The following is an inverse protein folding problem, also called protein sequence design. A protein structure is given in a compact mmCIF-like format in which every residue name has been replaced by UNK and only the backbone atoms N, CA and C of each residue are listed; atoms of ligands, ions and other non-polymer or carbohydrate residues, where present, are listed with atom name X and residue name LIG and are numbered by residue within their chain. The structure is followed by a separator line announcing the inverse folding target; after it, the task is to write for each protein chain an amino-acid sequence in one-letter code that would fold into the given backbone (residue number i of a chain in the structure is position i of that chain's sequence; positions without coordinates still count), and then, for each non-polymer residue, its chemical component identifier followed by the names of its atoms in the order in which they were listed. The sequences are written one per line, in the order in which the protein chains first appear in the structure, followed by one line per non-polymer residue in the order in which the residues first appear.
data_IF_100832051598
#
_entry.id   IF_100832051598
#
_cell.length_a   1.000
_cell.length_b   1.000
_cell.length_c   1.000
_cell.angle_alpha   90.00
_cell.angle_beta   90.00
_cell.angle_gamma   90.00
#
_symmetry.space_group_name_H-M   'P 1'
#
loop_
_entity.id
_entity.type
_entity.pdbx_description
1 polymer ?
#
# COMPACT_ATOMS: atom_id res chain seq x y z
N UNK A 1 -19.17 26.20 6.74
CA UNK A 1 -20.14 25.25 5.58
C UNK A 1 -19.31 24.56 5.20
N UNK A 2 -19.94 23.93 5.02
CA UNK A 2 -19.86 22.44 4.66
C UNK A 2 -18.66 23.12 2.83
N UNK A 3 -18.06 21.97 2.43
CA UNK A 3 -17.26 22.07 1.22
C UNK A 3 -17.49 21.00 0.62
N UNK A 4 -17.78 21.42 -0.63
CA UNK A 4 -17.81 20.19 -1.64
C UNK A 4 -16.93 20.22 -2.64
N UNK A 5 -16.41 18.72 -2.68
CA UNK A 5 -15.15 18.57 -3.53
C UNK A 5 -15.45 17.80 -4.40
N UNK A 6 -15.59 18.30 -5.90
CA UNK A 6 -15.64 17.16 -6.72
C UNK A 6 -14.34 16.07 -7.20
N UNK A 7 -14.87 15.06 -7.19
CA UNK A 7 -13.90 13.83 -7.67
C UNK A 7 -14.07 13.27 -8.93
N UNK A 8 -13.02 12.90 -9.55
CA UNK A 8 -12.55 12.57 -10.92
C UNK A 8 -11.82 11.31 -10.88
N UNK A 9 -11.64 10.71 -11.99
CA UNK A 9 -10.68 9.30 -12.33
C UNK A 9 -9.74 10.16 -13.69
N UNK A 10 -8.77 10.24 -13.73
CA UNK A 10 -8.03 10.31 -14.35
C UNK A 10 -7.76 8.78 -15.02
N UNK A 11 -8.23 9.24 -16.37
CA UNK A 11 -8.13 7.88 -17.23
C UNK A 11 -7.34 7.71 -18.50
N UNK A 12 -6.08 7.75 -18.43
CA UNK A 12 -5.35 8.74 -19.93
C UNK A 12 -5.06 9.69 -19.78
N UNK A 13 -6.10 9.88 -20.91
CA UNK A 13 -6.27 11.64 -21.64
C UNK A 13 -7.46 12.11 -21.10
N UNK A 14 -8.40 11.47 -20.62
CA UNK A 14 -9.67 11.63 -20.17
C UNK A 14 -9.92 11.38 -18.51
N UNK A 15 -10.53 12.71 -18.36
CA UNK A 15 -11.43 13.44 -16.63
C UNK A 15 -12.37 12.18 -16.63
N UNK A 16 -12.74 11.35 -16.02
CA UNK A 16 -13.98 10.82 -15.87
C UNK A 16 -14.80 11.35 -14.52
N UNK A 17 -15.97 12.10 -14.73
CA UNK A 17 -16.76 12.54 -13.31
C UNK A 17 -16.74 11.19 -12.07
N UNK A 18 -16.79 10.90 -11.14
CA UNK A 18 -16.46 10.25 -10.23
C UNK A 18 -17.96 10.10 -9.45
N UNK A 19 -17.93 11.63 -8.46
CA UNK A 19 -18.82 12.22 -7.91
C UNK A 19 -18.18 13.51 -6.84
N UNK A 20 -19.01 13.69 -5.89
CA UNK A 20 -19.19 14.32 -5.44
C UNK A 20 -18.67 14.16 -3.53
N UNK A 21 -17.32 14.91 -2.66
CA UNK A 21 -17.32 14.46 -1.57
C UNK A 21 -17.47 15.54 -0.86
N UNK A 22 -18.37 15.83 0.17
CA UNK A 22 -19.12 16.79 1.56
C UNK A 22 -18.38 16.99 2.41
N UNK A 23 -17.29 17.84 2.70
CA UNK A 23 -16.84 17.86 4.33
C UNK A 23 -17.48 18.84 5.29
N UNK A 24 -18.05 18.59 5.69
CA UNK A 24 -18.29 19.84 7.09
C UNK A 24 -17.66 19.74 8.33
N UNK A 25 -17.37 20.76 8.52
CA UNK A 25 -16.34 21.20 10.15
C UNK A 25 -17.67 21.93 11.48
N UNK A 26 -18.29 20.70 11.77
CA UNK A 26 -19.15 21.70 12.59
C UNK A 26 -18.47 21.43 13.86
N UNK A 27 -17.89 22.58 14.18
CA UNK A 27 -17.20 22.74 15.68
C UNK A 27 -18.11 22.55 17.17
N UNK A 28 -18.35 21.61 17.08
CA UNK A 28 -18.75 21.01 18.19
C UNK A 28 -18.86 19.24 18.27
N UNK A 29 -19.24 18.55 17.24
CA UNK A 29 -19.15 17.50 16.64
C UNK A 29 -18.16 16.74 16.35
N UNK A 30 -16.86 17.57 15.46
CA UNK A 30 -16.22 17.20 14.92
C UNK A 30 -16.37 16.90 13.26
N UNK A 31 -15.60 17.07 12.30
CA UNK A 31 -16.07 16.43 11.04
C UNK A 31 -16.25 15.23 10.01
N UNK A 32 -17.72 15.84 9.89
CA UNK A 32 -18.22 14.61 9.20
C UNK A 32 -18.24 14.89 7.53
N UNK A 33 -18.28 13.63 6.99
CA UNK A 33 -18.24 13.09 5.47
C UNK A 33 -19.12 12.44 5.05
N UNK A 34 -19.44 12.78 3.88
CA UNK A 34 -20.23 12.52 2.74
C UNK A 34 -20.48 12.57 1.79
N UNK A 35 -20.77 11.38 0.69
CA UNK A 35 -20.23 11.06 -0.87
C UNK A 35 -21.45 11.03 -1.70
N UNK A 36 -21.36 11.60 -2.88
CA UNK A 36 -22.50 11.15 -4.06
C UNK A 36 -21.79 10.64 -5.13
N UNK A 37 -22.11 9.93 -6.06
CA UNK A 37 -21.88 9.82 -7.09
C UNK A 37 -22.51 10.61 -8.21
N UNK A 38 -22.06 11.04 -9.42
CA UNK A 38 -22.24 11.68 -10.55
C UNK A 38 -23.00 10.59 -11.22
N UNK A 39 -24.10 10.92 -12.15
CA UNK A 39 -25.02 10.73 -12.59
C UNK A 39 -24.56 9.46 -13.96
N UNK A 40 -23.51 9.90 -14.35
CA UNK A 40 -22.98 9.38 -15.42
C UNK A 40 -21.73 8.48 -14.75
N UNK A 41 -21.18 8.08 -13.73
CA UNK A 41 -20.76 7.30 -13.16
C UNK A 41 -22.47 6.32 -12.38
N UNK A 42 -22.97 6.90 -11.74
CA UNK A 42 -24.29 5.21 -11.67
C UNK A 42 -24.59 4.90 -13.11
N UNK A 43 -24.36 5.18 -14.27
CA UNK A 43 -25.05 4.44 -15.42
C UNK A 43 -24.05 3.44 -15.53
N UNK A 44 -22.21 3.86 -15.39
CA UNK A 44 -21.42 3.12 -16.12
C UNK A 44 -20.01 3.29 -15.36
N UNK A 45 -20.00 3.33 -14.37
CA UNK A 45 -19.12 2.96 -13.42
C UNK A 45 -19.28 1.80 -12.37
N UNK A 46 -18.94 1.88 -11.40
CA UNK A 46 -18.91 0.18 -10.78
C UNK A 46 -18.35 1.34 -9.24
N UNK A 47 -18.84 0.69 -7.83
CA UNK A 47 -19.26 0.85 -6.76
C UNK A 47 -17.46 1.01 -5.92
N UNK A 48 -17.56 2.26 -5.45
CA UNK A 48 -15.61 2.46 -4.97
C UNK A 48 -14.98 1.48 -3.49
N UNK A 49 -16.19 0.76 -3.35
CA UNK A 49 -15.52 -0.13 -2.11
C UNK A 49 -17.19 -0.76 -1.47
N UNK A 50 -17.09 -1.54 -0.65
CA UNK A 50 -17.97 -2.50 0.09
C UNK A 50 -18.70 -1.44 0.87
N UNK A 51 -18.48 -0.17 1.16
CA UNK A 51 -18.81 0.86 1.91
C UNK A 51 -19.32 2.01 1.47
N UNK A 52 -18.80 2.00 -0.05
CA UNK A 52 -19.61 2.79 -1.10
C UNK A 52 -20.70 2.15 -1.89
N UNK A 53 -20.96 1.32 -2.07
CA UNK A 53 -22.12 1.01 -2.76
C UNK A 53 -22.69 2.01 -4.23
N UNK A 54 -22.42 1.13 -5.42
CA UNK A 54 -23.08 2.02 -6.16
C UNK A 54 -24.58 2.47 -6.44
N UNK A 55 -25.34 3.69 -5.47
CA UNK A 55 -26.06 4.10 -5.48
C UNK A 55 -26.56 5.17 -5.51
N UNK A 56 -27.86 6.08 -6.21
CA UNK A 56 -28.14 7.62 -6.19
C UNK A 56 -27.78 8.18 -4.58
N UNK A 57 -28.11 7.47 -3.21
CA UNK A 57 -28.05 7.95 -2.23
C UNK A 57 -27.44 8.99 -2.21
N UNK A 58 -26.85 9.56 -1.00
CA UNK A 58 -26.26 10.40 -0.52
C UNK A 58 -25.70 9.28 0.90
N UNK A 59 -24.18 8.83 0.30
CA UNK A 59 -23.56 7.97 1.65
C UNK A 59 -22.76 8.43 2.51
N UNK A 60 -22.64 7.86 3.78
CA UNK A 60 -22.27 8.25 4.66
C UNK A 60 -21.07 7.21 5.58
N UNK A 61 -20.28 7.51 6.18
CA UNK A 61 -19.10 6.50 6.92
C UNK A 61 -20.18 6.56 7.81
N UNK A 62 -20.00 5.05 8.56
CA UNK A 62 -20.31 4.16 9.54
C UNK A 62 -19.31 5.32 10.51
N UNK A 63 -20.96 5.93 11.35
CA UNK A 63 -20.64 6.50 12.53
C UNK A 63 -20.19 5.89 13.74
N UNK A 64 -19.90 4.34 14.39
CA UNK A 64 -20.56 3.38 15.19
C UNK A 64 -19.03 3.19 15.30
N UNK A 65 -18.04 3.69 15.57
CA UNK A 65 -16.73 3.62 15.90
C UNK A 65 -15.84 4.78 16.12
N UNK A 66 -15.86 4.88 17.35
CA UNK A 66 -14.36 5.12 17.87
C UNK A 66 -13.40 4.33 17.87
N UNK A 67 -14.00 3.23 17.60
CA UNK A 67 -12.63 2.07 17.44
C UNK A 67 -12.03 1.74 16.19
N UNK A 68 -10.89 2.49 15.95
CA UNK A 68 -10.19 2.00 14.73
C UNK A 68 -9.83 0.17 14.67
N UNK A 69 -10.77 -0.22 13.28
CA UNK A 69 -11.10 -1.70 13.35
C UNK A 69 -9.34 -2.41 13.12
N UNK A 70 -9.20 -2.94 14.48
CA UNK A 70 -7.71 -3.04 14.79
C UNK A 70 -6.93 -4.11 14.03
N UNK A 71 -7.61 -4.51 12.57
CA UNK A 71 -7.36 -5.13 11.80
C UNK A 71 -6.98 -4.31 10.58
N UNK A 72 -7.70 -3.52 10.26
CA UNK A 72 -7.57 -2.28 8.70
C UNK A 72 -6.59 -1.02 9.43
N UNK A 73 -6.45 -0.88 10.52
CA UNK A 73 -5.45 -0.04 11.57
C UNK A 73 -6.20 1.20 10.30
N UNK A 74 -7.73 1.11 9.99
CA UNK A 74 -8.59 2.53 9.07
C UNK A 74 -9.38 3.10 10.58
N UNK A 75 -9.82 4.41 10.38
CA UNK A 75 -11.22 5.16 10.87
C UNK A 75 -12.55 4.68 10.01
N UNK A 76 -13.24 4.32 10.84
CA UNK A 76 -14.63 4.07 10.45
C UNK A 76 -15.27 5.28 9.90
N UNK A 77 -14.99 6.22 10.22
CA UNK A 77 -15.58 7.83 10.06
C UNK A 77 -15.23 8.02 8.67
N UNK A 78 -14.02 7.24 7.82
CA UNK A 78 -13.57 7.80 6.46
C UNK A 78 -13.93 6.60 5.54
N UNK A 79 -14.70 7.31 4.67
CA UNK A 79 -14.70 5.57 3.56
C UNK A 79 -13.56 4.99 3.31
N UNK A 80 -13.42 3.87 3.09
CA UNK A 80 -12.17 2.67 2.25
C UNK A 80 -11.48 3.33 1.66
N UNK A 81 -12.30 3.84 0.01
CA UNK A 81 -11.73 4.46 -0.49
C UNK A 81 -11.02 6.02 -0.49
N UNK A 82 -11.54 6.62 0.07
CA UNK A 82 -10.83 7.86 0.70
C UNK A 82 -8.98 7.38 1.40
N UNK A 83 -9.52 6.73 1.97
CA UNK A 83 -8.51 5.89 3.21
C UNK A 83 -7.18 5.49 2.36
N UNK A 84 -7.72 4.81 1.27
CA UNK A 84 -6.81 4.33 0.02
C UNK A 84 -5.62 5.03 0.03
N UNK A 85 -6.54 6.30 -0.82
CA UNK A 85 -6.32 7.47 -1.48
C UNK A 85 -5.22 8.40 -0.52
N UNK A 86 -5.57 8.77 1.27
CA UNK A 86 -5.21 9.10 1.68
C UNK A 86 -3.58 8.99 2.02
N UNK A 87 -3.01 10.10 2.58
CA UNK A 87 -1.20 10.04 2.74
C UNK A 87 -0.90 9.39 3.83
N UNK A 88 0.23 9.00 3.62
CA UNK A 88 0.86 7.91 4.25
C UNK A 88 1.14 8.74 6.54
N UNK A 89 0.91 7.59 7.21
CA UNK A 89 0.89 8.40 8.75
C UNK A 89 2.48 8.75 8.99
N UNK A 90 3.64 8.38 7.82
CA UNK A 90 4.74 8.90 8.09
C UNK A 90 4.86 10.34 7.37
N UNK A 91 3.71 10.59 6.83
CA UNK A 91 3.78 12.19 6.19
C UNK A 91 3.48 13.17 7.41
N UNK A 92 2.88 12.85 8.71
CA UNK A 92 2.56 13.68 9.60
C UNK A 92 3.90 14.19 10.50
N UNK A 93 4.79 13.53 10.30
CA UNK A 93 6.27 13.65 11.13
C UNK A 93 7.03 14.36 10.10
N UNK A 94 6.59 14.47 8.76
CA UNK A 94 7.50 15.52 7.87
C UNK A 94 6.34 16.96 8.29
N UNK A 95 5.60 16.76 8.07
CA UNK A 95 4.88 18.10 8.22
C UNK A 95 5.00 18.35 9.99
N UNK A 96 5.10 17.99 10.49
CA UNK A 96 5.33 18.44 11.77
C UNK A 96 6.84 18.72 12.50
N UNK A 97 8.32 18.41 11.46
CA UNK A 97 9.34 19.04 11.55
C UNK A 97 9.23 20.05 10.88
N UNK A 98 8.27 20.13 9.45
CA UNK A 98 8.53 21.08 8.91
C UNK A 98 8.21 22.41 9.66
N UNK A 99 6.78 22.34 10.34
CA UNK A 99 6.37 23.52 10.99
C UNK A 99 7.69 23.77 12.10
N UNK A 100 8.24 22.65 12.80
CA UNK A 100 8.83 22.56 14.23
C UNK A 100 10.28 23.71 13.20
N UNK A 101 10.75 23.38 12.37
CA UNK A 101 12.41 24.13 11.30
C UNK A 101 11.68 25.41 11.11
N UNK A 102 10.54 25.83 11.18
CA UNK A 102 9.75 27.09 10.22
C UNK A 102 10.31 27.64 9.02
N UNK A 103 9.95 26.21 8.20
CA UNK A 103 9.93 26.34 6.98
C UNK A 103 8.79 26.21 6.23
N UNK A 104 8.87 27.62 5.73
CA UNK A 104 7.72 28.16 4.59
C UNK A 104 7.80 26.78 3.14
N UNK A 105 6.81 26.35 3.57
CA UNK A 105 6.89 25.14 2.15
C UNK A 105 5.07 25.27 1.50
N UNK A 106 5.15 26.40 0.95
CA UNK A 106 4.22 26.79 -0.17
C UNK A 106 2.80 25.91 -0.22
N UNK A 107 3.30 24.51 -0.58
CA UNK A 107 2.11 23.30 -0.39
C UNK A 107 1.47 23.11 0.81
N UNK A 108 2.48 23.54 2.02
CA UNK A 108 1.86 23.22 3.34
C UNK A 108 0.98 24.34 3.76
N UNK A 109 1.16 25.40 3.28
CA UNK A 109 0.26 26.81 4.18
C UNK A 109 -1.03 26.65 4.44
N UNK A 110 -1.24 26.56 5.64
CA UNK A 110 -2.76 26.28 6.19
C UNK A 110 -2.82 24.75 6.03
N UNK A 111 -2.10 23.46 5.74
CA UNK A 111 -2.33 22.41 6.33
C UNK A 111 -2.36 21.91 7.39
N UNK A 112 -3.32 20.92 7.88
CA UNK A 112 -3.28 20.68 8.80
C UNK A 112 -1.97 19.80 9.52
N UNK A 113 -1.70 19.48 10.81
CA UNK A 113 -0.55 18.68 11.16
C UNK A 113 -0.53 17.11 11.22
N UNK A 114 -2.13 16.87 10.86
CA UNK A 114 -2.62 15.38 10.86
C UNK A 114 -2.79 14.90 9.63
N UNK A 115 -2.91 13.63 9.07
CA UNK A 115 -3.52 13.10 7.48
C UNK A 115 -4.81 12.99 8.09
N UNK A 116 -5.14 12.73 9.16
CA UNK A 116 -7.00 12.54 9.50
C UNK A 116 -7.59 13.91 9.23
N UNK A 117 -6.88 14.88 10.13
CA UNK A 117 -7.51 16.27 9.49
C UNK A 117 -7.43 16.67 7.66
N UNK A 118 -6.11 16.03 7.29
CA UNK A 118 -5.75 16.49 5.68
C UNK A 118 -7.48 15.28 5.10
N UNK A 119 -7.71 13.95 5.07
CA UNK A 119 -8.68 13.36 4.70
C UNK A 119 -10.24 14.51 5.03
N UNK A 120 -10.26 14.85 6.94
CA UNK A 120 -11.50 15.72 6.98
C UNK A 120 -11.80 16.86 6.26
N UNK A 121 -10.28 17.57 5.77
CA UNK A 121 -10.69 19.33 5.65
C UNK A 121 -10.32 19.31 3.76
N UNK A 122 -10.88 17.63 3.47
CA UNK A 122 -10.63 18.02 1.44
C UNK A 122 -9.49 18.11 1.41
N UNK A 123 -8.34 18.11 2.14
CA UNK A 123 -7.09 17.94 1.41
C UNK A 123 -6.75 16.65 1.15
N UNK A 124 -8.15 15.52 0.36
CA UNK A 124 -7.47 14.33 -0.16
C UNK A 124 -6.68 14.54 -1.59
N UNK A 125 -5.15 14.20 -0.89
CA UNK A 125 -4.46 13.62 -2.28
C UNK A 125 -4.62 12.70 -2.73
N UNK A 126 -4.63 12.75 -4.53
CA UNK A 126 -4.70 11.22 -4.71
C UNK A 126 -3.34 10.32 -5.04
N UNK A 127 -3.71 9.37 -3.53
CA UNK A 127 -2.43 8.57 -3.74
C UNK A 127 -2.42 7.84 -4.84
N UNK A 128 -1.28 7.48 -5.21
CA UNK A 128 -1.17 7.19 -6.69
C UNK A 128 -1.53 7.86 -8.15
N UNK A 129 -1.74 9.28 -7.95
CA UNK A 129 -2.50 10.35 -8.87
C UNK A 129 -3.30 9.64 -10.24
N UNK A 130 -4.03 9.15 -9.77
CA UNK A 130 -5.34 8.61 -10.17
C UNK A 130 -6.38 9.31 -10.33
N UNK A 131 -6.53 10.40 -9.01
CA UNK A 131 -7.76 11.03 -8.80
C UNK A 131 -7.18 12.47 -8.87
N UNK A 132 -8.12 13.13 -9.80
CA UNK A 132 -8.14 14.94 -9.87
C UNK A 132 -8.94 15.30 -9.04
N UNK A 133 -8.49 16.05 -7.55
CA UNK A 133 -9.28 16.96 -6.64
C UNK A 133 -9.21 18.16 -7.31
N UNK A 134 -10.00 18.97 -7.53
CA UNK A 134 -9.88 20.95 -7.45
C UNK A 134 -9.85 21.34 -6.05
N UNK A 135 -8.71 21.49 -6.07
CA UNK A 135 -8.17 21.88 -4.56
C UNK A 135 -8.94 23.70 -4.65
N UNK A 136 -9.67 24.06 -3.58
CA UNK A 136 -10.29 24.73 -3.68
C UNK A 136 -9.81 26.10 -2.53
N UNK A 137 -8.57 25.93 -2.40
CA UNK A 137 -7.37 27.35 -2.25
C UNK A 137 -6.15 27.42 -2.51
N UNK A 138 -5.82 27.33 -4.02
CA UNK A 138 -4.80 27.89 -4.79
C UNK A 138 -3.95 26.59 -4.79
N UNK A 139 -4.16 25.31 -4.45
CA UNK A 139 -3.04 24.24 -5.53
C UNK A 139 -3.93 24.06 -6.37
N UNK A 140 -3.11 24.46 -7.72
CA UNK A 140 -3.18 24.07 -8.51
C UNK A 140 -3.04 22.43 -9.34
N UNK A 141 -3.44 21.50 -9.77
CA UNK A 141 -3.12 20.92 -10.35
C UNK A 141 -2.03 20.33 -11.25
N UNK A 142 -1.15 21.34 -11.05
CA UNK A 142 0.25 21.61 -11.62
C UNK A 142 1.40 21.05 -11.13
N UNK A 143 1.17 20.71 -9.92
CA UNK A 143 1.65 20.36 -8.27
C UNK A 143 1.36 18.72 -8.77
N UNK A 144 2.45 18.29 -9.69
CA UNK A 144 2.84 16.92 -9.50
C UNK A 144 3.97 17.10 -9.23
N UNK A 145 4.38 16.82 -7.63
CA UNK A 145 5.55 16.89 -7.34
C UNK A 145 6.78 16.62 -7.92
N UNK A 146 7.91 17.31 -8.11
CA UNK A 146 8.90 17.25 -8.59
C UNK A 146 9.54 15.78 -8.00
N UNK A 147 9.35 14.70 -9.31
CA UNK A 147 9.83 13.76 -8.83
C UNK A 147 11.65 13.63 -8.94
N UNK A 148 12.22 12.95 -8.30
CA UNK A 148 13.39 13.18 -7.69
C UNK A 148 14.28 12.26 -8.51
N UNK A 149 15.12 13.06 -10.02
CA UNK A 149 16.15 12.62 -10.99
C UNK A 149 17.30 11.77 -10.08
N UNK A 150 17.51 10.75 -10.19
CA UNK A 150 19.19 10.68 -9.53
C UNK A 150 19.86 9.68 -10.69
N UNK A 151 20.67 10.95 -10.88
CA UNK A 151 21.54 10.33 -11.81
C UNK A 151 22.45 9.32 -11.62
N UNK A 152 22.62 8.11 -12.26
CA UNK A 152 23.25 7.13 -11.90
C UNK A 152 22.85 6.08 -10.80
N UNK A 153 23.19 4.92 -10.77
CA UNK A 153 23.22 4.06 -9.59
C UNK A 153 24.15 3.59 -9.36
N UNK A 154 24.49 3.29 -7.85
CA UNK A 154 25.34 3.37 -7.13
C UNK A 154 25.79 3.71 -5.63
N UNK A 155 26.28 2.82 -4.95
CA UNK A 155 26.92 3.10 -3.79
C UNK A 155 27.65 4.71 -3.55
N UNK A 156 27.94 5.18 -4.37
CA UNK A 156 28.82 6.66 -4.63
C UNK A 156 27.96 7.84 -5.91
N UNK A 157 26.71 7.51 -5.86
CA UNK A 157 25.89 8.44 -6.17
C UNK A 157 25.93 9.72 -5.19
N UNK A 158 26.21 10.79 -5.00
CA UNK A 158 25.89 11.51 -4.13
C UNK A 158 23.83 11.65 -3.44
N UNK A 159 23.41 12.03 -4.80
CA UNK A 159 21.84 12.20 -4.66
C UNK A 159 21.31 10.65 -4.00
N UNK A 160 21.45 9.48 -4.20
CA UNK A 160 21.42 8.38 -3.38
C UNK A 160 22.01 8.39 -1.61
N UNK A 161 22.85 8.63 -1.63
CA UNK A 161 23.64 9.16 -0.22
C UNK A 161 22.64 10.05 0.34
N UNK A 162 22.37 11.22 0.11
CA UNK A 162 21.52 12.23 0.86
C UNK A 162 20.08 11.78 0.86
N UNK A 163 19.69 11.03 -0.08
CA UNK A 163 18.14 10.65 0.22
C UNK A 163 18.35 9.45 1.51
N UNK A 164 19.26 9.01 1.82
CA UNK A 164 19.52 7.48 2.79
C UNK A 164 19.80 8.80 3.94
N UNK A 165 20.46 9.35 3.94
CA UNK A 165 20.63 10.12 4.95
C UNK A 165 19.45 10.97 5.43
N UNK A 166 18.51 11.57 5.25
CA UNK A 166 17.47 12.17 5.32
C UNK A 166 16.50 11.38 5.63
N UNK A 167 16.10 9.92 4.88
CA UNK A 167 15.51 9.04 5.28
C UNK A 167 16.08 8.41 6.51
N UNK A 168 16.82 8.16 6.86
CA UNK A 168 17.53 7.65 8.30
C UNK A 168 17.13 8.69 9.50
N UNK A 169 17.37 10.23 9.15
CA UNK A 169 17.00 11.17 9.97
C UNK A 169 15.33 10.96 10.36
N UNK A 170 14.61 11.09 9.13
CA UNK A 170 13.39 10.63 9.39
C UNK A 170 12.99 9.50 10.48
N UNK A 171 13.78 8.27 10.25
CA UNK A 171 13.34 7.52 10.98
C UNK A 171 13.90 7.24 12.28
N UNK A 172 14.83 8.01 12.21
CA UNK A 172 15.54 8.35 13.83
C UNK A 172 14.91 9.65 14.42
N UNK A 173 13.70 10.19 14.00
CA UNK A 173 13.11 11.07 14.97
C UNK A 173 13.90 12.63 14.51
N UNK A 174 15.24 12.46 13.99
CA UNK A 174 15.97 13.87 14.12
C UNK A 174 15.16 14.80 13.09
N UNK A 175 15.94 16.00 13.00
CA UNK A 175 15.37 17.10 12.20
C UNK A 175 16.41 16.73 10.94
N UNK A 176 14.98 16.95 9.77
CA UNK A 176 16.07 16.94 8.33
C UNK A 176 16.77 18.53 7.77
N UNK A 177 17.93 18.60 7.90
CA UNK A 177 18.13 19.71 7.55
C UNK A 177 18.13 20.30 5.85
N UNK A 178 17.74 21.21 5.62
CA UNK A 178 17.71 21.62 3.75
C UNK A 178 16.07 21.91 3.47
N UNK A 179 15.91 22.89 3.10
CA UNK A 179 14.38 23.30 2.10
C UNK A 179 14.08 21.97 1.40
N UNK A 180 15.00 22.15 0.34
CA UNK A 180 14.45 21.04 -0.58
C UNK A 180 14.54 20.18 -0.46
N UNK A 181 14.71 19.11 0.55
CA UNK A 181 14.64 17.86 0.56
C UNK A 181 13.71 17.49 1.61
N UNK A 182 13.58 18.41 2.17
CA UNK A 182 12.46 18.02 2.87
C UNK A 182 10.98 18.63 2.27
N UNK A 183 11.19 19.25 0.45
CA UNK A 183 9.99 19.56 0.10
C UNK A 183 9.78 18.38 -1.26
N UNK A 184 10.79 17.60 -1.43
CA UNK A 184 11.25 16.81 -2.37
C UNK A 184 10.30 15.57 -1.38
N UNK A 185 10.59 15.42 -0.14
CA UNK A 185 10.24 14.05 0.01
C UNK A 185 8.80 14.53 0.98
N UNK A 186 7.98 15.58 1.07
CA UNK A 186 6.76 15.97 1.38
C UNK A 186 6.30 15.61 0.07
N UNK A 187 6.61 16.02 -1.24
CA UNK A 187 5.62 16.09 -2.68
C UNK A 187 5.48 14.92 -3.30
N UNK A 188 6.63 13.44 -2.99
CA UNK A 188 6.70 12.00 -2.99
C UNK A 188 5.61 11.34 -1.94
N UNK A 189 5.79 12.06 -0.25
CA UNK A 189 4.94 11.03 0.56
C UNK A 189 3.34 11.21 0.18
N UNK A 190 2.73 13.05 -0.01
CA UNK A 190 1.26 12.44 -0.67
C UNK A 190 1.35 11.90 -1.54
N UNK A 191 1.56 10.90 -2.18
CA UNK A 191 1.49 9.76 -3.00
C UNK A 191 1.77 8.67 -2.45
N UNK A 192 2.08 8.30 -1.44
CA UNK A 192 2.67 7.00 -1.12
C UNK A 192 1.92 7.07 0.66
N UNK A 193 1.21 5.52 0.83
CA UNK A 193 0.60 5.29 1.95
C UNK A 193 1.83 4.93 2.90
N UNK A 194 1.41 3.89 4.32
CA UNK A 194 2.25 3.54 5.13
C UNK A 194 2.88 4.38 6.25
N UNK A 195 3.45 3.66 6.85
CA UNK A 195 4.16 3.95 8.41
C UNK A 195 5.53 4.58 8.25
N UNK A 196 6.50 4.32 7.17
CA UNK A 196 7.99 3.93 7.12
C UNK A 196 8.16 5.03 5.95
N UNK A 197 9.15 6.21 6.47
CA UNK A 197 9.61 7.01 5.30
C UNK A 197 9.57 6.21 3.71
N UNK A 198 9.32 6.87 2.50
CA UNK A 198 9.84 6.60 1.44
C UNK A 198 9.39 7.71 -0.03
N UNK A 199 10.44 7.75 -0.91
CA UNK A 199 9.75 8.74 -1.99
C UNK A 199 10.03 7.96 -3.25
N UNK A 200 8.99 8.85 -4.16
CA UNK A 200 9.09 8.39 -5.81
C UNK A 200 10.64 9.11 -5.86
N UNK A 201 10.69 8.46 -7.19
CA UNK A 201 12.39 8.43 -7.40
C UNK A 201 12.15 8.37 -9.01
N UNK A 202 13.09 8.97 -10.02
CA UNK A 202 13.54 8.64 -11.68
C UNK A 202 14.60 7.96 -11.23
N UNK A 203 14.78 6.86 -11.74
CA UNK A 203 16.52 6.07 -11.69
C UNK A 203 16.79 6.16 -13.09
N UNK A 204 17.83 7.23 -13.32
CA UNK A 204 18.62 7.07 -14.66
C UNK A 204 17.87 8.14 -15.45
N UNK A 205 17.70 7.18 -17.20
CA UNK A 205 17.39 8.35 -17.95
C UNK A 205 15.94 7.69 -17.84
N UNK A 206 15.28 7.00 -17.98
CA UNK A 206 13.92 6.13 -17.77
C UNK A 206 13.31 7.06 -17.31
N UNK A 207 12.08 7.57 -17.58
CA UNK A 207 10.45 7.89 -17.30
C UNK A 207 9.87 6.68 -16.05
N UNK A 208 10.11 6.05 -16.01
CA UNK A 208 9.55 4.92 -14.83
C UNK A 208 9.87 5.63 -13.58
N UNK A 209 8.83 5.68 -13.14
CA UNK A 209 8.56 5.99 -11.47
C UNK A 209 9.10 4.86 -10.50
N UNK A 210 10.16 5.16 -9.70
CA UNK A 210 10.94 4.13 -8.80
C UNK A 210 10.26 4.75 -7.21
N UNK A 211 9.36 3.75 -6.17
CA UNK A 211 9.41 4.16 -4.76
C UNK A 211 10.91 3.62 -4.34
N UNK A 212 11.56 4.68 -3.21
CA UNK A 212 12.55 3.49 -2.43
C UNK A 212 12.25 3.85 -1.39
N UNK A 213 12.77 2.67 -0.36
CA UNK A 213 12.41 2.45 0.95
C UNK A 213 13.69 2.69 1.34
N UNK A 214 14.02 3.22 2.76
CA UNK A 214 15.06 3.02 3.97
C UNK A 214 15.27 1.96 5.00
N UNK A 215 15.55 0.91 5.39
CA UNK A 215 15.68 0.18 5.97
C UNK A 215 16.51 1.05 7.33
N UNK A 216 15.75 0.72 8.12
CA UNK A 216 16.17 1.95 10.19
C UNK A 216 17.30 0.87 10.66
N UNK A 217 18.52 1.75 10.57
CA UNK A 217 19.04 1.21 11.78
C UNK A 217 19.02 0.28 12.62
N UNK A 218 17.80 1.17 13.34
CA UNK A 218 17.11 0.27 14.51
C UNK A 218 16.27 -1.32 14.27
N UNK A 219 16.15 -1.35 12.90
CA UNK A 219 15.11 -2.90 12.50
C UNK A 219 16.38 -4.01 13.06
N UNK A 220 15.86 -5.08 13.44
CA UNK A 220 16.75 -6.41 13.94
C UNK A 220 17.43 -6.84 12.87
N UNK A 221 16.88 -6.72 11.59
CA UNK A 221 17.31 -7.36 10.15
C UNK A 221 17.30 -6.03 9.62
N UNK A 222 18.39 -5.83 8.20
CA UNK A 222 18.19 -4.85 7.12
C UNK A 222 17.06 -5.32 5.87
N UNK A 223 15.82 -4.54 6.50
CA UNK A 223 14.52 -4.69 6.01
C UNK A 223 14.69 -4.61 4.27
N UNK A 224 15.82 -3.49 3.39
CA UNK A 224 15.95 -3.25 2.21
C UNK A 224 16.37 -4.38 1.74
N UNK A 225 17.62 -5.06 2.20
CA UNK A 225 18.50 -6.32 1.59
C UNK A 225 17.07 -7.41 1.81
N UNK A 226 16.21 -7.87 2.45
CA UNK A 226 15.34 -9.14 2.60
C UNK A 226 14.54 -8.58 1.90
N UNK A 227 13.79 -7.31 1.28
CA UNK A 227 12.77 -7.09 0.35
C UNK A 227 13.72 -7.43 -0.86
N UNK A 228 14.99 -7.68 -1.43
CA UNK A 228 15.67 -7.44 -2.56
C UNK A 228 16.05 -9.08 -2.71
N UNK A 229 16.14 -9.69 -1.05
CA UNK A 229 16.40 -11.71 -1.36
C UNK A 229 15.04 -12.13 -2.20
N UNK A 230 13.64 -11.51 -1.09
CA UNK A 230 12.37 -12.17 -1.45
C UNK A 230 11.61 -11.92 -2.31
N UNK A 231 11.57 -10.95 -2.83
CA UNK A 231 11.54 -10.23 -4.25
C UNK A 231 12.12 -11.28 -5.19
N UNK A 232 13.69 -11.23 -5.10
CA UNK A 232 14.49 -12.32 -6.13
C UNK A 232 13.85 -13.55 -6.30
N UNK A 233 13.52 -14.53 -5.29
CA UNK A 233 12.60 -15.40 -5.24
C UNK A 233 11.34 -15.53 -5.73
N UNK A 234 10.58 -14.53 -5.44
CA UNK A 234 8.84 -14.79 -6.36
C UNK A 234 8.84 -14.86 -7.72
N UNK A 235 9.54 -14.56 -8.38
CA UNK A 235 9.08 -14.71 -10.03
C UNK A 235 9.67 -16.14 -10.36
N UNK A 236 10.43 -16.85 -9.72
CA UNK A 236 10.68 -18.34 -9.88
C UNK A 236 10.07 -18.79 -8.98
N UNK A 237 8.72 -18.82 -8.13
CA UNK A 237 7.80 -19.29 -7.61
C UNK A 237 6.61 -19.12 -8.75
N UNK A 238 6.57 -18.34 -9.86
CA UNK A 238 5.41 -17.79 -10.64
C UNK A 238 4.69 -16.88 -9.80
N UNK A 239 5.00 -15.95 -9.40
CA UNK A 239 4.62 -14.67 -8.54
C UNK A 239 4.75 -13.45 -9.11
N UNK A 240 3.77 -12.84 -9.68
CA UNK A 240 4.27 -11.38 -10.63
C UNK A 240 4.28 -10.69 -9.34
N UNK A 241 5.42 -10.05 -9.45
CA UNK A 241 5.73 -8.89 -8.70
C UNK A 241 6.77 -8.05 -9.43
N UNK A 242 6.59 -6.28 -8.82
CA UNK A 242 7.13 -6.02 -9.45
C UNK A 242 8.78 -5.47 -9.46
N UNK A 243 9.42 -5.01 -10.31
CA UNK A 243 10.94 -4.82 -10.62
C UNK A 243 11.27 -4.35 -9.50
N UNK A 244 12.40 -4.78 -8.55
CA UNK A 244 12.87 -4.39 -7.40
C UNK A 244 14.71 -4.41 -7.21
N UNK A 245 15.22 -3.40 -7.00
CA UNK A 245 16.50 -3.73 -6.39
C UNK A 245 17.12 -3.32 -5.34
N UNK A 246 18.28 -3.35 -4.89
CA UNK A 246 19.15 -2.47 -4.21
C UNK A 246 19.64 -1.44 -4.19
N UNK A 247 19.43 0.00 -4.18
CA UNK A 247 20.46 0.65 -4.60
C UNK A 247 21.42 1.39 -4.10
N UNK A 248 21.42 1.18 -2.44
CA UNK A 248 22.52 0.91 -1.25
C UNK A 248 22.09 0.04 -0.60
N UNK A 249 23.00 -0.06 0.82
CA UNK A 249 23.15 -1.09 1.75
C UNK A 249 21.87 -0.94 2.36
N UNK A 250 21.12 0.02 2.92
CA UNK A 250 19.74 0.32 3.54
C UNK A 250 18.82 0.81 2.65
N UNK A 251 18.58 1.22 1.22
CA UNK A 251 18.21 1.93 0.11
C UNK A 251 17.29 0.35 -0.63
N UNK A 252 15.98 0.10 -0.88
CA UNK A 252 15.58 -0.43 -1.79
C UNK A 252 14.87 0.07 -2.72
N UNK A 253 14.88 -0.20 -4.00
CA UNK A 253 13.89 0.70 -5.10
C UNK A 253 13.14 -0.61 -6.18
N UNK A 254 11.72 0.03 -6.04
CA UNK A 254 10.44 -1.20 -6.92
C UNK A 254 9.99 -0.10 -7.84
N UNK A 255 9.62 -0.46 -8.92
CA UNK A 255 8.89 0.40 -9.52
C UNK A 255 7.77 0.50 -9.03
N UNK A 256 6.68 1.22 -9.41
CA UNK A 256 5.47 1.85 -8.98
C UNK A 256 4.63 0.33 -9.15
N UNK A 257 3.76 -0.07 -8.79
CA UNK A 257 2.86 -1.13 -9.14
C UNK A 257 1.60 -0.18 -9.82
N UNK A 258 1.06 1.07 -9.62
CA UNK A 258 0.24 1.54 -9.89
C UNK A 258 0.15 2.73 -11.33
N UNK A 259 0.88 2.25 -11.75
CA UNK A 259 1.38 2.52 -13.04
C UNK A 259 1.29 1.65 -14.21
N UNK A 260 0.35 2.16 -15.53
CA UNK A 260 -0.01 1.01 -16.64
C UNK A 260 1.63 0.94 -17.24
N UNK A 261 1.20 0.36 -18.59
CA UNK A 261 2.95 0.30 -19.24
C UNK A 261 3.11 1.30 -19.97
N UNK A 262 2.17 2.49 -20.08
CA UNK A 262 2.34 3.68 -20.80
C UNK A 262 3.13 5.05 -19.47
N UNK A 263 3.01 4.59 -18.33
CA UNK A 263 3.28 5.29 -17.36
C UNK A 263 2.22 5.89 -16.81
N UNK A 264 0.52 5.77 -17.06
CA UNK A 264 -0.64 6.09 -16.37
C UNK A 264 -0.84 5.76 -15.08
N UNK A 265 -0.88 6.70 -14.63
CA UNK A 265 -1.83 6.04 -13.50
C UNK A 265 -3.08 5.38 -13.56
N UNK A 266 -2.98 3.97 -12.64
CA UNK A 266 -3.94 3.33 -12.52
C UNK A 266 -4.75 3.48 -11.18
N UNK A 267 -6.50 3.55 -11.14
CA UNK A 267 -7.23 3.34 -10.53
C UNK A 267 -6.84 1.94 -9.51
N UNK A 268 -6.32 2.64 -7.97
CA UNK A 268 -6.34 1.23 -7.14
C UNK A 268 -7.16 1.12 -5.93
N UNK A 269 -7.24 -0.18 -5.55
CA UNK A 269 -8.74 -0.12 -4.49
C UNK A 269 -7.59 -1.27 -4.12
N UNK A 270 -7.47 -0.85 -2.38
CA UNK A 270 -6.94 -2.43 -1.29
C UNK A 270 -8.09 -3.32 -1.43
N UNK A 271 -7.61 -4.45 -1.10
CA UNK A 271 -8.05 -5.60 -0.58
C UNK A 271 -9.06 -5.01 0.82
N UNK A 272 -8.47 -3.92 1.82
CA UNK A 272 -9.06 -3.70 2.50
C UNK A 272 -10.35 -2.69 2.58
N UNK A 273 -10.27 -2.28 1.51
CA UNK A 273 -11.14 -1.39 0.98
C UNK A 273 -12.50 -2.19 0.49
N UNK A 274 -11.94 -3.72 -0.67
CA UNK A 274 -12.78 -4.02 -1.16
C UNK A 274 -13.70 -5.40 0.11
N UNK A 275 -13.45 -5.60 1.17
CA UNK A 275 -13.53 -6.81 1.85
C UNK A 275 -14.47 -5.68 2.61
N UNK A 276 -14.13 -4.45 3.16
CA UNK A 276 -14.67 -3.50 4.19
C UNK A 276 -16.56 -3.24 4.16
N UNK A 277 -17.25 -3.82 4.97
CA UNK A 277 -18.45 -3.76 5.19
C UNK A 277 -18.78 -3.38 6.05
N UNK A 278 -20.05 -2.61 5.81
CA UNK A 278 -20.58 -1.54 6.80
C UNK A 278 -20.75 -2.10 8.43
N UNK A 279 -20.67 -1.04 9.39
CA UNK A 279 -20.86 -2.10 10.75
C UNK A 279 -21.79 -2.16 11.32
N UNK A 280 -21.97 -3.38 11.43
CA UNK A 280 -23.70 -3.23 12.40
C UNK A 280 -22.93 -4.16 13.40
N UNK A 281 -24.13 -3.53 14.40
CA UNK A 281 -24.43 -3.94 15.94
C UNK A 281 -23.67 -5.17 16.12
N UNK A 282 -24.30 -6.35 15.63
CA UNK A 282 -23.51 -7.57 15.98
C UNK A 282 -21.93 -7.62 15.40
N UNK A 283 -21.19 -6.99 14.35
CA UNK A 283 -20.19 -6.92 13.92
C UNK A 283 -19.27 -6.34 14.77
N UNK A 284 -20.04 -5.13 15.48
CA UNK A 284 -18.91 -4.30 17.04
C UNK A 284 -18.77 -5.39 17.68
N UNK A 285 -20.16 -5.97 18.27
CA UNK A 285 -19.69 -7.00 19.22
C UNK A 285 -18.95 -8.48 19.34
N UNK A 286 -18.89 -8.86 17.88
CA UNK A 286 -18.09 -9.55 17.34
C UNK A 286 -17.22 -9.80 16.25
N UNK A 287 -16.19 -8.92 16.40
CA UNK A 287 -15.14 -8.50 15.01
C UNK A 287 -14.70 -9.70 14.89
N UNK A 288 -15.00 -10.02 13.63
CA UNK A 288 -14.61 -11.43 12.72
C UNK A 288 -13.13 -10.87 12.40
N UNK A 289 -12.36 -11.07 12.22
CA UNK A 289 -10.71 -10.80 11.50
C UNK A 289 -10.98 -11.24 10.08
N UNK A 290 -10.99 -10.14 9.22
CA UNK A 290 -10.85 -10.32 7.75
C UNK A 290 -9.48 -11.83 7.28
N UNK A 291 -9.64 -12.12 6.74
CA UNK A 291 -8.68 -13.39 6.00
C UNK A 291 -8.39 -13.16 4.62
N UNK A 292 -7.42 -13.95 3.69
CA UNK A 292 -7.30 -14.64 3.03
C UNK A 292 -8.50 -15.04 1.82
N UNK A 293 -9.45 -15.66 2.67
CA UNK A 293 -10.64 -16.14 1.96
C UNK A 293 -11.47 -14.99 1.76
N UNK A 294 -11.66 -13.95 2.49
CA UNK A 294 -12.44 -12.76 2.12
C UNK A 294 -11.87 -12.01 0.77
N UNK A 295 -10.26 -12.24 0.34
CA UNK A 295 -10.27 -11.57 -0.80
C UNK A 295 -10.66 -12.54 -1.82
N UNK A 296 -10.59 -13.48 -1.60
CA UNK A 296 -10.75 -14.69 -2.44
C UNK A 296 -12.42 -14.55 -2.70
N UNK A 297 -12.80 -14.36 -1.77
CA UNK A 297 -14.07 -14.33 -2.41
C UNK A 297 -14.78 -12.90 -2.70
N UNK A 298 -14.03 -11.94 -3.20
CA UNK A 298 -13.95 -10.85 -4.17
C UNK A 298 -13.83 -11.14 -5.55
N UNK A 299 -12.83 -12.13 -5.53
CA UNK A 299 -12.30 -12.76 -7.03
C UNK A 299 -13.10 -13.40 -8.01
N UNK A 300 -13.99 -13.78 -6.98
CA UNK A 300 -15.03 -14.68 -7.19
C UNK A 300 -16.01 -14.14 -7.79
N UNK A 301 -16.15 -12.92 -6.84
CA UNK A 301 -17.85 -12.09 -7.09
C UNK A 301 -17.70 -11.23 -8.28
N UNK A 302 -16.37 -10.12 -8.20
CA UNK A 302 -16.56 -9.01 -9.12
C UNK A 302 -15.00 -9.41 -9.14
N UNK A 303 -14.47 -10.13 -9.79
CA UNK A 303 -12.86 -10.40 -10.80
C UNK A 303 -12.92 -10.26 -12.26
N UNK A 304 -12.03 -9.64 -12.72
CA UNK A 304 -11.75 -10.32 -13.88
C UNK A 304 -11.77 -11.57 -15.11
N UNK A 305 -10.76 -12.16 -14.12
CA UNK A 305 -10.36 -13.47 -14.22
C UNK A 305 -10.19 -14.14 -12.94
N UNK A 306 -11.27 -14.53 -12.56
CA UNK A 306 -10.96 -15.12 -11.10
C UNK A 306 -10.03 -16.40 -11.02
N UNK A 307 -10.26 -17.06 -11.94
CA UNK A 307 -9.53 -18.31 -12.04
C UNK A 307 -8.37 -17.96 -12.47
N UNK A 308 -7.59 -17.09 -13.20
CA UNK A 308 -6.56 -16.90 -12.91
C UNK A 308 -5.47 -16.22 -11.55
N UNK A 309 -6.18 -15.16 -10.77
CA UNK A 309 -6.33 -14.11 -10.18
C UNK A 309 -6.26 -15.11 -8.74
N UNK A 310 -7.38 -16.08 -8.86
CA UNK A 310 -7.24 -16.97 -7.33
C UNK A 310 -6.43 -17.94 -7.45
N UNK A 311 -5.62 -18.25 -8.51
CA UNK A 311 -4.54 -19.07 -8.33
C UNK A 311 -3.59 -18.12 -7.87
N UNK A 312 -3.24 -16.84 -8.52
CA UNK A 312 -2.34 -15.90 -8.09
C UNK A 312 -2.30 -15.41 -6.92
N UNK A 313 -3.48 -15.05 -6.19
CA UNK A 313 -3.70 -15.02 -4.78
C UNK A 313 -3.02 -16.56 -3.34
N UNK A 314 -3.78 -17.55 -4.30
CA UNK A 314 -3.27 -18.67 -3.76
C UNK A 314 -1.79 -18.75 -3.84
N UNK A 315 -0.65 -18.50 -4.32
CA UNK A 315 0.72 -18.94 -4.63
C UNK A 315 1.29 -17.39 -3.84
N UNK A 316 0.49 -16.48 -3.77
CA UNK A 316 0.89 -15.33 -2.74
C UNK A 316 0.93 -15.72 -1.40
N UNK A 317 -0.28 -16.28 -1.10
CA UNK A 317 -0.54 -17.17 0.41
C UNK A 317 0.40 -18.04 0.85
N UNK A 318 0.85 -18.79 -0.26
CA UNK A 318 1.69 -19.99 -0.15
C UNK A 318 3.22 -19.79 0.16
N UNK A 319 3.28 -18.57 -1.07
CA UNK A 319 5.09 -17.81 -0.62
C UNK A 319 5.16 -17.01 0.52
N UNK A 320 3.79 -16.38 1.02
CA UNK A 320 4.18 -15.19 2.13
C UNK A 320 4.20 -16.58 3.46
N UNK A 321 3.49 -17.46 3.26
CA UNK A 321 3.71 -18.64 4.52
C UNK A 321 5.29 -19.44 4.60
N UNK A 322 5.87 -19.65 2.99
CA UNK A 322 6.98 -20.34 3.45
C UNK A 322 8.12 -19.45 3.47
N UNK A 323 7.97 -18.24 3.38
CA UNK A 323 9.00 -16.92 3.43
C UNK A 323 8.51 -16.17 4.60
N UNK A 324 7.46 -16.50 5.52
CA UNK A 324 7.38 -15.55 6.68
C UNK A 324 7.17 -14.11 6.04
N UNK A 325 6.63 -13.86 4.79
CA UNK A 325 6.41 -12.35 4.62
C UNK A 325 5.33 -11.70 5.19
N UNK A 326 4.86 -11.26 6.72
CA UNK A 326 3.79 -10.86 6.93
C UNK A 326 3.77 -9.53 6.68
N UNK A 327 4.11 -9.08 5.82
CA UNK A 327 3.69 -7.80 5.18
C UNK A 327 2.78 -8.18 3.62
N UNK A 328 1.90 -8.68 4.48
CA UNK A 328 0.38 -9.24 3.98
C UNK A 328 -0.91 -8.88 4.47
N UNK A 329 -0.97 -7.69 5.42
CA UNK A 329 -1.83 -7.13 5.40
C UNK A 329 -2.84 -6.68 3.83
N UNK A 330 -3.68 -6.27 4.30
CA UNK A 330 -5.06 -6.56 3.08
C UNK A 330 -4.82 -5.04 2.98
N UNK A 331 -4.31 -4.15 3.14
CA UNK A 331 -3.84 -2.87 2.24
C UNK A 331 -2.27 -3.04 1.36
N UNK A 332 -2.00 -3.98 1.41
CA UNK A 332 -1.06 -4.24 0.48
C UNK A 332 -1.62 -5.74 -0.75
N UNK A 333 -2.64 -6.38 -0.59
CA UNK A 333 -3.07 -6.50 -1.98
C UNK A 333 -4.03 -5.21 -2.38
N UNK A 334 -3.54 -4.78 -3.70
CA UNK A 334 -4.43 -3.87 -4.63
C UNK A 334 -4.78 -4.44 -6.21
N UNK A 335 -5.76 -3.72 -6.47
CA UNK A 335 -6.83 -3.90 -7.24
C UNK A 335 -6.80 -2.75 -8.27
N UNK A 336 -7.02 -3.36 -9.53
CA UNK A 336 -7.52 -2.08 -10.59
C UNK A 336 -8.66 -2.50 -11.68
N UNK A 337 -9.25 -1.78 -11.65
CA UNK A 337 -10.87 -1.88 -12.34
C UNK A 337 -10.17 -2.08 -13.73
N UNK A 338 -11.14 -2.92 -14.50
CA UNK A 338 -11.34 -3.46 -16.16
C UNK A 338 -12.57 -3.27 -16.51
N UNK A 339 -12.58 -3.59 -17.53
CA UNK A 339 -14.18 -3.35 -17.95
C UNK A 339 -14.95 -5.12 -17.26
N UNK A 340 -14.13 -6.10 -16.97
CA UNK A 340 -14.64 -7.47 -17.10
C UNK A 340 -14.67 -7.44 -15.04
N UNK A 341 -14.18 -6.94 -14.86
CA UNK A 341 -14.19 -6.53 -13.02
C UNK A 341 -12.70 -5.67 -12.49
N UNK A 342 -12.21 -6.36 -11.37
CA UNK A 342 -11.44 -6.67 -10.49
C UNK A 342 -10.20 -7.11 -11.32
N UNK A 343 -9.02 -6.24 -11.31
CA UNK A 343 -7.98 -7.46 -11.74
C UNK A 343 -6.74 -7.07 -10.47
N UNK A 344 -6.17 -8.29 -10.15
CA UNK A 344 -5.34 -8.18 -8.80
C UNK A 344 -3.98 -7.97 -9.27
N UNK A 345 -3.62 -6.82 -8.85
CA UNK A 345 -2.43 -6.29 -8.85
C UNK A 345 -0.90 -7.18 -8.84
N UNK A 346 0.28 -6.57 -9.57
CA UNK A 346 1.47 -7.49 -9.17
C UNK A 346 1.59 -6.93 -7.23
N UNK A 347 2.24 -8.01 -6.39
CA UNK A 347 2.62 -8.28 -5.43
C UNK A 347 3.85 -6.98 -5.61
N UNK A 348 4.20 -6.07 -4.36
CA UNK A 348 5.23 -5.53 -4.46
C UNK A 348 6.07 -5.33 -2.71
N UNK A 349 7.30 -5.08 -2.61
CA UNK A 349 7.80 -5.16 -1.68
C UNK A 349 7.65 -6.34 -0.45
N UNK A 350 7.67 -7.13 -1.03
CA UNK A 350 7.44 -8.52 -0.36
C UNK A 350 9.13 -8.46 0.84
N UNK A 351 9.09 -8.92 1.53
CA UNK A 351 9.59 -8.96 2.70
C UNK A 351 9.38 -10.05 4.13
N UNK A 352 10.77 -11.31 3.59
CA UNK A 352 10.90 -12.30 4.65
C UNK A 352 11.23 -11.16 6.09
N UNK A 353 10.78 -12.11 7.21
CA UNK A 353 10.77 -11.43 8.56
C UNK A 353 11.42 -12.39 9.69
N UNK A 354 12.10 -11.96 10.47
CA UNK A 354 12.41 -12.71 11.85
C UNK A 354 11.22 -13.32 12.15
N UNK A 355 11.35 -15.01 12.60
CA UNK A 355 10.65 -15.58 12.89
C UNK A 355 10.33 -15.12 14.41
N UNK A 356 8.87 -14.94 15.34
CA UNK A 356 9.09 -14.93 16.65
C UNK A 356 8.56 -16.19 17.69
N UNK A 357 10.08 -16.59 18.59
CA UNK A 357 9.89 -17.94 19.15
C UNK A 357 9.76 -19.09 17.60
N UNK A 358 10.34 -18.71 17.66
CA UNK A 358 10.51 -20.08 15.71
C UNK A 358 9.20 -20.33 15.46
N UNK A 359 7.61 -19.31 15.81
CA UNK A 359 6.73 -19.54 14.50
C UNK A 359 7.22 -18.25 13.36
N UNK A 360 6.50 -18.16 12.58
CA UNK A 360 5.69 -17.56 11.58
C UNK A 360 4.51 -16.89 11.73
N UNK A 361 4.17 -15.69 11.69
CA UNK A 361 2.64 -15.23 12.07
C UNK A 361 2.51 -14.71 10.04
N UNK A 362 1.51 -14.48 9.80
CA UNK A 362 0.77 -13.39 8.79
C UNK A 362 -0.07 -12.38 9.33
N UNK A 363 0.06 -11.27 8.80
CA UNK A 363 -0.59 -10.29 9.33
C UNK A 363 -2.50 -10.53 8.45
N UNK A 364 -2.77 -11.10 7.62
CA UNK A 364 -3.89 -11.62 7.05
C UNK A 364 -3.91 -13.25 7.63
N UNK A 365 -4.76 -13.61 8.45
CA UNK A 365 -5.02 -14.59 8.49
C UNK A 365 -5.37 -15.60 7.46
N UNK A 366 -4.78 -16.95 7.47
CA UNK A 366 -5.36 -17.79 6.49
C UNK A 366 -6.94 -17.87 6.56
N UNK A 367 -8.03 -18.37 7.66
CA UNK A 367 -9.32 -18.34 8.10
C UNK A 367 -9.24 -17.57 9.56
N UNK A 368 -10.39 -17.45 9.62
CA UNK A 368 -10.68 -17.16 11.20
C UNK A 368 -10.19 -17.78 12.06
N UNK A 369 -8.70 -17.33 13.06
CA UNK A 369 -8.09 -18.08 14.29
C UNK A 369 -7.22 -17.98 13.85
N UNK A 370 -6.79 -18.51 12.49
CA UNK A 370 -5.57 -19.15 12.20
C UNK A 370 -4.57 -18.07 11.43
N UNK A 371 -3.73 -17.46 11.92
CA UNK A 371 -2.74 -16.45 11.86
C UNK A 371 -1.31 -17.23 11.59
N UNK A 372 -0.90 -18.17 12.36
CA UNK A 372 0.31 -18.79 11.83
C UNK A 372 0.56 -18.84 10.39
N UNK A 373 1.48 -19.17 10.19
CA UNK A 373 1.74 -19.10 9.02
C UNK A 373 2.50 -20.69 8.76
N UNK A 374 1.04 -21.53 8.46
CA UNK A 374 1.27 -23.10 7.95
C UNK A 374 0.82 -23.66 7.01
N UNK A 375 1.90 -24.05 6.00
CA UNK A 375 1.76 -24.47 4.99
C UNK A 375 0.44 -25.90 4.80
N UNK A 376 0.19 -26.21 5.38
CA UNK A 376 -0.89 -27.52 5.44
C UNK A 376 -2.03 -27.13 5.71
N UNK A 377 -2.16 -25.91 6.32
CA UNK A 377 -3.40 -25.46 6.73
C UNK A 377 -3.80 -24.88 5.40
N UNK A 378 -2.44 -23.89 4.68
CA UNK A 378 -2.77 -23.03 3.11
C UNK A 378 -2.99 -24.26 2.18
N UNK A 379 -2.48 -25.70 1.97
CA UNK A 379 -2.94 -26.36 1.32
C UNK A 379 -4.40 -27.23 1.78
N UNK A 380 -4.91 -27.11 2.63
CA UNK A 380 -6.17 -27.46 2.86
C UNK A 380 -7.21 -26.44 2.56
N UNK A 381 -7.06 -24.90 2.23
CA UNK A 381 -7.79 -24.06 2.13
C UNK A 381 -7.48 -23.76 0.35
N UNK A 382 -6.92 -24.80 -0.03
CA UNK A 382 -6.24 -24.01 -1.94
C UNK A 382 -7.95 -24.64 -2.76
N UNK A 383 -8.34 -25.23 -1.89
CA UNK A 383 -10.15 -25.38 -2.97
C UNK A 383 -10.65 -24.26 -2.96
N UNK A 384 -10.72 -23.31 -1.92
CA UNK A 384 -11.10 -22.12 -2.11
C UNK A 384 -10.85 -21.04 -3.11
N UNK A 385 -9.18 -21.10 -4.01
CA UNK A 385 -8.82 -20.62 -4.39
C UNK A 385 -8.76 -21.37 -5.89
N UNK A 386 -9.51 -22.07 -5.95
CA UNK A 386 -9.46 -23.11 -7.34
C UNK A 386 -8.28 -23.54 -7.43
N UNK A 387 -7.69 -24.31 -6.92
CA UNK A 387 -6.49 -25.04 -6.88
C UNK A 387 -6.68 -26.48 -5.78
N UNK A 388 -6.37 -27.84 -7.01
CA UNK A 388 -6.67 -28.80 -5.92
C UNK A 388 -5.84 -29.19 -5.26
N UNK A 389 -5.77 -30.03 -4.50
CA UNK A 389 -4.86 -30.14 -3.60
C UNK A 389 -3.54 -31.06 -3.21
N UNK A 390 -3.64 -31.49 -4.76
CA UNK A 390 -2.74 -32.77 -5.19
C UNK A 390 -1.56 -31.27 -6.15
N UNK A 391 -2.47 -30.28 -6.75
CA UNK A 391 -1.64 -29.08 -6.87
C UNK A 391 -0.95 -28.32 -6.48
N UNK A 392 -1.68 -27.67 -5.32
CA UNK A 392 -1.44 -27.17 -3.74
C UNK A 392 0.33 -27.73 -3.64
N UNK A 393 -0.25 -29.03 -3.09
CA UNK A 393 1.20 -29.63 -2.76
C UNK A 393 2.35 -30.06 -3.46
N UNK A 394 2.36 -29.89 -5.07
CA UNK A 394 3.38 -29.69 -6.30
C UNK A 394 3.97 -28.39 -5.86
N UNK A 395 2.99 -27.80 -5.77
CA UNK A 395 2.79 -26.17 -6.03
C UNK A 395 4.17 -26.21 -4.55
N UNK A 396 3.71 -26.67 -3.61
CA UNK A 396 4.55 -26.22 -2.34
C UNK A 396 6.25 -26.89 -2.60
N UNK A 397 6.00 -28.04 -3.23
CA UNK A 397 7.72 -28.74 -3.59
C UNK A 397 8.19 -28.25 -4.40
N UNK A 398 7.53 -27.37 -5.61
CA UNK A 398 8.53 -26.63 -6.30
C UNK A 398 9.02 -25.33 -5.63
N UNK A 399 8.11 -24.30 -4.77
CA UNK A 399 8.40 -23.33 -4.26
C UNK A 399 9.76 -23.44 -2.74
N UNK A 400 9.87 -24.65 -2.21
CA UNK A 400 10.61 -25.54 -1.69
C UNK A 400 11.79 -25.19 -2.17
N UNK A 401 12.30 -26.11 -3.21
CA UNK A 401 13.19 -25.98 -3.98
C UNK A 401 13.57 -24.56 -4.49
N UNK A 402 13.15 -23.61 -4.56
CA UNK A 402 13.51 -21.77 -5.31
C UNK A 402 13.77 -21.83 -4.10
N UNK A 403 12.86 -21.92 -2.80
CA UNK A 403 13.32 -20.81 -1.71
C UNK A 403 15.24 -21.68 -0.98
N UNK A 404 15.33 -22.74 -0.93
CA UNK A 404 16.23 -23.28 -1.00
C UNK A 404 17.68 -22.37 -1.10
N UNK A 405 17.73 -21.61 -2.07
CA UNK A 405 18.27 -21.13 -2.97
C UNK A 405 18.57 -19.22 -2.25
N UNK A 406 17.77 -19.29 -0.75
CA UNK A 406 17.93 -17.98 0.04
C UNK A 406 19.00 -17.36 0.06
N UNK A 407 19.79 -17.95 0.65
CA UNK A 407 21.35 -18.24 1.51
C UNK A 407 22.23 -17.67 0.59
N UNK A 408 22.40 -18.35 -0.84
CA UNK A 408 23.19 -17.54 -2.13
C UNK A 408 22.62 -16.35 -2.27
N UNK A 409 21.57 -16.15 -2.72
CA UNK A 409 21.16 -14.50 -2.99
C UNK A 409 21.32 -13.51 -1.85
N UNK A 410 20.97 -13.72 -0.57
CA UNK A 410 21.45 -13.10 0.88
C UNK A 410 22.88 -12.53 0.99
N UNK A 411 23.80 -13.60 0.14
CA UNK A 411 24.84 -13.71 0.43
C UNK A 411 25.35 -12.74 -0.70
N UNK A 412 24.89 -13.00 -1.89
CA UNK A 412 24.82 -11.91 -3.11
C UNK A 412 24.93 -10.70 -2.70
N UNK A 413 23.58 -10.30 -2.20
CA UNK A 413 22.97 -8.74 -1.94
C UNK A 413 24.11 -8.55 -0.54
N UNK A 414 24.72 -8.96 0.18
CA UNK A 414 25.77 -8.35 0.79
C UNK A 414 24.95 -8.58 2.16
N UNK A 415 24.34 -9.65 2.42
CA UNK A 415 23.92 -10.00 4.14
C UNK A 415 24.80 -10.62 4.67
N UNK A 416 25.36 -10.12 5.99
CA UNK A 416 26.89 -10.72 6.54
C UNK A 416 25.89 -11.89 7.40
N UNK A 417 26.77 -13.06 7.61
CA UNK A 417 26.67 -14.14 8.51
C UNK A 417 25.47 -14.35 9.64
N UNK A 418 25.77 -13.10 10.57
CA UNK A 418 24.90 -13.23 11.86
C UNK A 418 23.54 -13.20 11.23
N UNK A 419 23.02 -12.07 10.26
CA UNK A 419 22.01 -11.69 9.58
C UNK A 419 21.33 -13.25 9.15
N UNK A 420 22.23 -13.62 8.15
CA UNK A 420 21.89 -15.00 7.59
C UNK A 420 21.47 -16.05 8.65
N UNK A 421 21.90 -16.18 9.72
CA UNK A 421 21.81 -17.64 10.85
C UNK A 421 20.44 -16.73 11.67
N UNK A 422 20.22 -15.29 11.67
CA UNK A 422 18.98 -15.32 12.47
C UNK A 422 17.77 -15.42 11.47
N UNK A 423 17.71 -15.39 10.06
CA UNK A 423 16.93 -15.40 9.11
C UNK A 423 16.52 -16.54 8.54
N UNK A 424 17.38 -17.64 9.41
CA UNK A 424 17.10 -19.16 9.00
C UNK A 424 16.09 -19.71 9.17
N UNK A 425 15.44 -19.29 10.10
CA UNK A 425 13.70 -19.77 10.83
C UNK A 425 12.55 -19.05 9.35
N UNK A 426 13.03 -17.72 8.77
CA UNK A 426 12.16 -17.20 7.94
C UNK A 426 11.96 -18.14 6.98
N UNK A 427 12.63 -19.02 5.98
CA UNK A 427 12.20 -19.48 4.79
C UNK A 427 12.83 -21.23 5.28
N UNK A 428 11.12 -21.66 4.84
CA UNK A 428 11.43 -23.08 4.78
C UNK A 428 9.75 -23.95 4.85
#
# INVERSE_FOLDING_TARGET
MPQVVPISWLKKDQTVPIGQLVLSDDSGQGASMAFRYDEGWLAHGFPLGSDLPLSPTIHYPSSDSMETDPVLGARSDVFGFFADHAPGKWVEKLIRQAHLNDLKIDFLEGAPASTEIWTRSGHVFGRFSALSLPLTHGFHTKFLPPVLEIEGFGKNSKSVKNLGLAMQALNAGASIRGKELVEMLLSSAMELGGTNPKCVVRLGKSDDEWVVRHASAREPVNSALWMAVTRELAPACGIKVVEGKLIAPRLYAERRFDRAEDGSPLLCLSAATLVRRQMTRERILHPTPKTYLDIADILNRCGADPTADLRALFARLLFNTLTGNNRDRLDQFWFTPTEMGWKLLPMYAPCAQLPFLSARFLSTPLKPGANVADPETAIVLSRYFGVSIKDAKAMRLEFMQVLSEWRRIAETAGADLLEIRQMQGAFG
#
